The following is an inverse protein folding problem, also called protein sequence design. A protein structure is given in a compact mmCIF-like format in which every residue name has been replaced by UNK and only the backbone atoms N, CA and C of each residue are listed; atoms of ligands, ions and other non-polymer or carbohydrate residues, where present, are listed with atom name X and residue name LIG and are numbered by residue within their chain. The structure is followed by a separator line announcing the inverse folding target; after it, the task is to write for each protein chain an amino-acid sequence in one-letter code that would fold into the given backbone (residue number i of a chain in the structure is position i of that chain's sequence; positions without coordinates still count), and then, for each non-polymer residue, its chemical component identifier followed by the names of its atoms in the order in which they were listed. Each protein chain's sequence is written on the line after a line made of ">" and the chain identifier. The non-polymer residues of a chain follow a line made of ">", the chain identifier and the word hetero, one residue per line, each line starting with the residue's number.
data_IF_964782382224
#
_entry.id   IF_964782382224
#
_cell.length_a   1.000
_cell.length_b   1.000
_cell.length_c   1.000
_cell.angle_alpha   90.00
_cell.angle_beta   90.00
_cell.angle_gamma   90.00
#
_symmetry.space_group_name_H-M   'P 1'
#
loop_
_entity.id
_entity.type
_entity.pdbx_description
1 polymer ?
#
# COMPACT_ATOMS: atom_id res chain seq x y z
N UNK A 1 11.56 -1.66 20.00
CA UNK A 1 10.56 -1.06 21.20
C UNK A 1 9.10 -1.63 20.76
N UNK A 2 9.04 -2.79 20.94
CA UNK A 2 7.30 -2.75 20.49
C UNK A 2 7.39 -4.64 21.33
N UNK A 3 6.99 -4.88 22.69
CA UNK A 3 6.55 -6.03 23.34
C UNK A 3 6.25 -5.14 24.68
N UNK A 4 5.02 -4.63 24.73
CA UNK A 4 4.32 -4.48 26.17
C UNK A 4 3.26 -5.35 25.94
N UNK A 5 3.24 -6.57 27.38
CA UNK A 5 1.69 -7.30 27.26
C UNK A 5 0.65 -6.48 27.11
N UNK A 6 0.66 -5.71 27.06
CA UNK A 6 -0.72 -4.58 26.19
C UNK A 6 -0.58 -4.12 24.90
N UNK A 7 0.25 -4.59 24.11
CA UNK A 7 -0.03 -4.55 22.19
C UNK A 7 -0.77 -5.86 21.96
N UNK A 8 -1.70 -5.52 21.77
CA UNK A 8 -2.58 -6.91 21.19
C UNK A 8 -2.30 -7.23 19.51
N UNK A 9 -2.45 -6.06 18.74
CA UNK A 9 -2.29 -5.85 17.62
C UNK A 9 -1.47 -4.72 16.78
N UNK A 10 -1.04 -4.83 15.22
CA UNK A 10 -1.00 -3.38 14.62
C UNK A 10 -1.57 -2.86 13.83
N UNK A 11 -2.37 -2.56 13.54
CA UNK A 11 -3.22 -1.93 12.16
C UNK A 11 -2.48 -0.94 11.35
N UNK A 12 -1.39 -0.95 9.92
CA UNK A 12 -0.53 -0.35 9.28
C UNK A 12 -1.89 0.32 8.27
N UNK A 13 -1.98 1.66 8.37
CA UNK A 13 -2.78 2.53 6.93
C UNK A 13 -1.98 3.95 6.77
N UNK A 14 -1.01 3.34 5.86
CA UNK A 14 0.27 4.42 5.24
C UNK A 14 -0.91 4.87 3.82
N UNK A 15 -0.49 6.40 3.58
CA UNK A 15 -0.64 7.80 2.81
C UNK A 15 -0.68 6.88 1.81
N UNK A 16 -1.68 6.45 0.84
CA UNK A 16 -2.05 5.73 -0.62
C UNK A 16 -1.37 6.91 -1.98
N UNK A 17 -1.74 7.91 -1.32
CA UNK A 17 -1.58 9.30 -2.29
C UNK A 17 -0.70 8.58 -3.63
N UNK A 18 1.07 8.53 -3.20
CA UNK A 18 1.75 7.91 -4.51
C UNK A 18 1.60 6.65 -5.19
N UNK A 19 0.75 5.59 -4.19
CA UNK A 19 -0.25 5.00 -5.10
C UNK A 19 -1.52 5.12 -5.72
N UNK A 20 -2.06 6.26 -6.10
CA UNK A 20 -3.24 6.42 -6.38
C UNK A 20 -3.51 6.06 -8.17
N UNK A 21 -4.53 5.26 -8.33
CA UNK A 21 -4.96 4.83 -9.61
C UNK A 21 -4.85 5.94 -10.39
N UNK A 22 -5.77 7.00 -9.68
CA UNK A 22 -6.08 8.56 -10.44
C UNK A 22 -4.97 9.17 -10.86
N UNK A 23 -4.06 8.67 -10.85
CA UNK A 23 -2.55 9.44 -11.70
C UNK A 23 -2.60 8.52 -12.67
N UNK A 24 -3.20 7.80 -13.18
CA UNK A 24 -3.29 7.13 -14.95
C UNK A 24 -4.71 7.91 -15.14
N UNK A 25 -4.99 8.84 -14.88
CA UNK A 25 -5.70 10.07 -15.46
C UNK A 25 -4.94 10.94 -16.46
N UNK A 26 -5.23 10.69 -17.64
CA UNK A 26 -5.28 12.18 -18.69
C UNK A 26 -4.57 13.67 -18.37
N UNK A 27 -3.06 12.90 -18.04
CA UNK A 27 -1.53 13.55 -17.97
C UNK A 27 -1.95 14.58 -16.96
N UNK A 28 -3.03 14.81 -15.46
CA UNK A 28 -3.82 15.79 -14.72
C UNK A 28 -2.44 15.79 -13.59
N UNK A 29 -1.88 14.59 -13.28
CA UNK A 29 -0.74 14.42 -12.64
C UNK A 29 0.16 13.29 -12.99
N UNK A 30 1.80 13.28 -12.59
CA UNK A 30 2.40 13.13 -13.14
C UNK A 30 2.35 11.05 -12.34
N UNK A 31 2.40 10.08 -13.07
CA UNK A 31 2.61 8.45 -12.95
C UNK A 31 3.77 8.60 -11.86
N UNK A 32 3.80 8.44 -10.65
CA UNK A 32 4.90 8.13 -9.57
C UNK A 32 5.31 6.63 -9.34
N UNK A 33 4.48 6.03 -9.38
CA UNK A 33 4.59 4.19 -9.73
C UNK A 33 3.88 3.42 -10.91
N UNK A 34 4.71 2.57 -11.25
CA UNK A 34 3.84 1.76 -12.49
C UNK A 34 4.62 0.03 -11.55
N UNK A 35 3.93 -0.72 -12.27
CA UNK A 35 4.42 -2.32 -11.79
C UNK A 35 5.65 -2.37 -12.44
N UNK A 36 6.91 -2.16 -12.97
CA UNK A 36 7.84 -2.35 -13.09
C UNK A 36 9.03 -1.29 -11.96
N UNK A 37 8.21 0.21 -11.69
CA UNK A 37 9.09 0.52 -10.75
C UNK A 37 7.68 0.97 -9.59
N UNK A 38 7.39 -0.15 -8.57
CA UNK A 38 6.74 -0.07 -7.43
C UNK A 38 7.08 0.77 -6.05
N UNK A 39 8.32 0.59 -6.38
CA UNK A 39 8.90 1.22 -5.08
C UNK A 39 8.90 3.23 -5.95
N UNK A 40 8.73 3.51 -7.28
CA UNK A 40 9.16 4.83 -7.76
C UNK A 40 9.71 4.56 -9.11
N UNK A 41 9.05 5.38 -10.08
CA UNK A 41 9.37 5.57 -11.15
C UNK A 41 10.55 6.38 -11.09
N UNK A 42 11.65 6.90 -11.60
CA UNK A 42 12.90 7.42 -11.41
C UNK A 42 12.75 8.77 -12.41
N UNK A 43 13.05 10.28 -11.74
CA UNK A 43 12.99 11.26 -12.37
C UNK A 43 14.47 11.14 -13.76
N UNK A 44 14.72 12.24 -14.51
CA UNK A 44 15.85 12.41 -15.51
C UNK A 44 17.34 12.49 -15.18
N UNK A 45 17.50 12.53 -13.60
CA UNK A 45 18.51 12.47 -12.94
C UNK A 45 18.83 11.17 -12.23
N UNK A 46 17.82 10.22 -11.96
CA UNK A 46 17.40 9.19 -11.66
C UNK A 46 16.93 9.38 -10.00
N UNK A 47 16.88 10.31 -9.82
CA UNK A 47 16.58 10.66 -8.26
C UNK A 47 14.78 10.55 -8.34
N UNK A 48 14.27 9.54 -6.97
CA UNK A 48 13.01 9.81 -6.98
C UNK A 48 11.94 11.28 -6.00
N UNK A 49 11.29 11.61 -6.46
CA UNK A 49 10.53 12.61 -5.83
C UNK A 49 10.32 12.64 -4.87
N UNK A 50 10.40 13.57 -4.13
CA UNK A 50 10.56 13.50 -2.27
C UNK A 50 9.20 12.99 -1.75
N UNK A 51 7.76 13.03 -2.44
CA UNK A 51 6.87 12.67 -2.26
C UNK A 51 6.80 10.90 -2.16
N UNK A 52 7.57 10.43 -2.79
CA UNK A 52 7.46 9.18 -2.85
C UNK A 52 8.68 8.24 -2.03
N UNK A 53 10.01 9.17 -2.13
CA UNK A 53 11.01 8.72 -0.99
C UNK A 53 10.54 8.62 0.67
N UNK A 54 9.74 10.07 0.88
CA UNK A 54 8.66 9.70 2.07
C UNK A 54 7.92 8.94 2.54
N UNK A 55 7.04 8.68 1.25
CA UNK A 55 5.91 7.68 1.31
C UNK A 55 6.71 6.10 2.01
N UNK A 56 7.67 6.20 0.57
CA UNK A 56 8.34 4.33 1.24
C UNK A 56 8.87 4.68 2.69
N UNK A 57 9.36 5.50 2.87
CA UNK A 57 9.89 5.83 4.40
C UNK A 57 8.92 5.25 5.44
N UNK A 58 8.13 6.22 5.52
CA UNK A 58 6.60 5.39 6.59
C UNK A 58 6.33 4.01 5.71
N UNK A 59 6.19 3.54 4.81
CA UNK A 59 5.91 2.00 4.44
C UNK A 59 6.78 0.88 5.04
N UNK A 60 7.91 1.27 4.76
CA UNK A 60 9.11 0.91 5.72
C UNK A 60 9.24 0.44 6.85
N UNK A 61 9.09 1.86 7.62
CA UNK A 61 8.87 1.78 9.11
C UNK A 61 8.16 1.23 9.68
N UNK A 62 6.50 1.39 9.03
CA UNK A 62 5.09 0.96 9.37
C UNK A 62 5.46 -0.81 9.12
N UNK A 63 5.69 -1.04 8.25
CA UNK A 63 6.17 -2.91 8.51
C UNK A 63 7.30 -2.92 9.20
N UNK A 64 8.23 -2.36 9.64
CA UNK A 64 9.38 -2.61 10.53
C UNK A 64 8.69 -3.08 11.85
N UNK A 65 8.04 -2.33 12.10
CA UNK A 65 6.65 -2.02 13.16
C UNK A 65 5.71 -3.39 13.66
N UNK A 66 5.15 -4.05 12.30
CA UNK A 66 4.56 -4.60 12.10
C UNK A 66 5.03 -6.07 11.81
N UNK A 67 5.83 -6.16 11.32
CA UNK A 67 7.20 -7.53 11.36
C UNK A 67 7.87 -7.84 12.90
N UNK A 68 7.95 -6.94 13.58
CA UNK A 68 8.02 -7.23 14.98
C UNK A 68 7.34 -7.52 15.80
N UNK A 69 6.16 -6.81 15.58
CA UNK A 69 4.83 -7.55 16.46
C UNK A 69 4.20 -8.86 16.01
N UNK A 70 4.45 -9.48 14.62
CA UNK A 70 3.78 -10.45 13.80
C UNK A 70 5.04 -11.53 14.19
N UNK A 71 6.27 -11.21 14.37
CA UNK A 71 6.74 -12.36 15.00
C UNK A 71 6.87 -12.56 16.41
N UNK A 72 6.32 -11.84 17.39
CA UNK A 72 6.09 -11.76 19.06
C UNK A 72 4.24 -12.47 18.95
N UNK A 73 4.02 -12.76 18.27
CA UNK A 73 2.90 -13.23 18.04
C UNK A 73 1.59 -12.51 18.46
N UNK A 74 1.48 -11.13 18.65
CA UNK A 74 0.36 -10.11 18.19
C UNK A 74 -0.17 -10.29 16.97
N UNK A 75 -1.31 -9.85 16.64
CA UNK A 75 -2.00 -9.79 15.24
C UNK A 75 -1.62 -8.40 14.38
N UNK A 76 -1.70 -9.12 12.86
CA UNK A 76 -1.31 -7.42 12.35
C UNK A 76 -2.54 -7.16 11.20
N UNK A 77 -2.96 -5.90 10.91
CA UNK A 77 -3.40 -6.01 9.49
C UNK A 77 -2.90 -4.61 8.72
N UNK A 78 -2.73 -4.72 7.64
CA UNK A 78 -2.42 -3.83 6.34
C UNK A 78 -3.60 -3.37 5.50
N UNK A 79 -3.78 -2.64 5.29
CA UNK A 79 -4.75 -1.62 4.69
C UNK A 79 -4.27 -0.43 4.06
N UNK A 80 -5.13 -1.05 2.26
CA UNK A 80 -4.85 -0.09 1.18
C UNK A 80 -5.52 -0.49 0.57
N UNK A 81 -6.06 0.45 -0.71
CA UNK A 81 -6.90 0.28 -1.79
C UNK A 81 -6.56 -0.95 -2.46
N UNK A 82 -7.76 -1.33 -2.66
CA UNK A 82 -7.88 -2.67 -3.69
C UNK A 82 -6.77 -2.46 -4.66
N UNK A 83 -6.07 -3.42 -5.97
CA UNK A 83 -5.05 -2.72 -6.92
C UNK A 83 -6.30 -2.51 -8.23
N UNK A 84 -5.84 -1.96 -9.01
CA UNK A 84 -6.59 -1.54 -10.33
C UNK A 84 -6.04 -1.52 -11.62
N UNK A 85 -5.07 -2.80 -11.26
CA UNK A 85 -4.40 -3.48 -12.76
C UNK A 85 -5.19 -4.51 -13.15
N UNK A 86 -5.79 -4.96 -12.76
CA UNK A 86 -6.06 -6.49 -13.11
C UNK A 86 -7.14 -7.18 -11.60
N UNK A 87 -7.81 -7.69 -12.16
CA UNK A 87 -8.58 -8.26 -11.34
C UNK A 87 -9.98 -8.02 -10.83
N UNK A 88 -10.68 -8.16 -9.91
CA UNK A 88 -12.04 -8.28 -10.06
C UNK A 88 -12.50 -6.53 -9.85
N UNK A 89 -11.19 -5.64 -9.45
CA UNK A 89 -11.68 -4.01 -9.53
C UNK A 89 -10.50 -3.59 -10.71
N UNK A 90 -10.37 -4.09 -11.33
CA UNK A 90 -9.66 -3.70 -12.45
C UNK A 90 -10.14 -2.21 -13.24
N UNK A 91 -9.66 -1.12 -13.84
CA UNK A 91 -10.27 -0.36 -14.32
C UNK A 91 -9.26 0.41 -15.16
N UNK A 92 -10.32 0.29 -16.49
CA UNK A 92 -9.43 0.70 -17.85
C UNK A 92 -8.73 1.11 -17.98
N UNK A 93 -7.37 1.53 -18.64
CA UNK A 93 -6.27 2.54 -18.95
C UNK A 93 -5.60 2.84 -17.41
N UNK A 94 -5.70 1.81 -16.45
CA UNK A 94 -4.57 1.21 -15.16
C UNK A 94 -3.87 0.34 -14.93
N UNK A 95 -3.61 -0.57 -16.55
CA UNK A 95 -2.93 -1.72 -16.29
C UNK A 95 -1.68 -1.65 -15.66
N UNK A 96 -0.88 -0.70 -15.89
CA UNK A 96 0.61 -0.75 -15.30
C UNK A 96 0.32 0.40 -13.87
N UNK A 97 -0.91 0.26 -13.09
CA UNK A 97 -0.90 0.97 -11.66
C UNK A 97 -0.20 -0.38 -10.79
N UNK A 98 0.56 0.03 -10.04
CA UNK A 98 1.50 -0.38 -9.10
C UNK A 98 0.55 0.01 -7.59
N UNK A 99 0.17 -0.78 -6.85
CA UNK A 99 -0.75 -0.53 -5.28
C UNK A 99 0.44 -0.96 -4.48
N UNK A 100 -0.51 -0.74 -3.02
CA UNK A 100 0.80 -0.87 -1.74
C UNK A 100 1.23 -2.45 -2.43
N UNK A 101 0.05 -3.35 -2.33
CA UNK A 101 0.59 -4.76 -2.30
C UNK A 101 1.85 -4.85 -3.26
N UNK A 102 2.11 -4.68 -4.51
CA UNK A 102 3.07 -4.30 -5.14
C UNK A 102 4.51 -4.18 -4.58
N UNK A 103 3.85 -3.42 -3.69
CA UNK A 103 5.67 -2.81 -2.84
C UNK A 103 6.53 -4.07 -2.53
N UNK A 104 7.76 -4.09 -2.33
CA UNK A 104 8.43 -5.04 -2.49
C UNK A 104 8.50 -5.49 -0.90
N UNK A 105 8.71 -4.35 0.72
CA UNK A 105 8.52 -5.01 1.44
C UNK A 105 6.94 -5.28 1.64
N UNK A 106 5.99 -4.77 1.59
CA UNK A 106 4.54 -5.68 2.00
C UNK A 106 4.70 -6.81 1.10
N UNK A 107 5.15 -7.49 -0.01
CA UNK A 107 4.93 -8.78 -0.65
C UNK A 107 5.48 -9.62 0.10
N UNK A 108 7.23 -9.35 1.12
CA UNK A 108 7.55 -9.89 1.71
C UNK A 108 6.94 -10.23 3.14
N UNK A 109 6.40 -9.28 3.75
CA UNK A 109 5.86 -9.26 4.91
C UNK A 109 4.81 -10.54 5.05
N UNK A 110 3.51 -10.25 4.04
CA UNK A 110 2.49 -11.28 3.40
C UNK A 110 2.95 -12.74 3.18
N UNK A 111 4.09 -12.85 2.65
CA UNK A 111 5.19 -14.27 2.24
C UNK A 111 5.60 -14.82 3.57
N UNK A 112 5.84 -13.76 4.24
CA UNK A 112 6.81 -14.21 5.55
C UNK A 112 5.89 -14.62 6.67
N UNK A 113 4.53 -13.92 6.87
CA UNK A 113 3.89 -13.58 7.41
C UNK A 113 2.19 -14.93 7.16
N UNK A 114 2.50 -15.23 6.20
CA UNK A 114 1.56 -15.69 5.48
C UNK A 114 0.05 -15.39 5.55
N UNK A 115 -0.15 -14.32 5.31
CA UNK A 115 -1.58 -13.09 5.77
C UNK A 115 -2.20 -14.03 4.73
N UNK A 116 -4.01 -13.54 4.94
CA UNK A 116 -4.70 -13.70 4.24
C UNK A 116 -5.09 -12.30 3.58
N UNK A 117 -5.74 -12.18 2.27
CA UNK A 117 -6.80 -10.91 1.71
C UNK A 117 -8.09 -10.95 2.00
N UNK A 118 -8.34 -9.75 2.33
CA UNK A 118 -9.87 -9.65 2.76
C UNK A 118 -10.37 -8.21 2.14
N UNK A 119 -10.96 -8.07 0.73
CA UNK A 119 -11.14 -7.18 0.08
C UNK A 119 -13.15 -6.39 0.88
N UNK A 120 -13.25 -5.10 1.08
CA UNK A 120 -14.31 -4.25 1.77
C UNK A 120 -14.66 -2.77 1.42
N UNK A 121 -15.71 -2.60 0.73
CA UNK A 121 -16.01 -1.60 1.06
C UNK A 121 -15.88 -0.52 1.96
N UNK A 122 -14.72 0.32 2.11
CA UNK A 122 -14.71 1.21 3.70
C UNK A 122 -15.54 2.55 3.22
N UNK A 123 -15.60 3.12 4.09
CA UNK A 123 -16.53 4.45 4.70
C UNK A 123 -17.18 5.58 3.12
N UNK A 124 -17.75 5.89 2.76
CA UNK A 124 -18.17 6.64 1.85
C UNK A 124 -17.72 8.20 2.50
N UNK A 125 -16.99 8.48 3.76
CA UNK A 125 -17.05 10.01 4.49
C UNK A 125 -17.51 10.87 3.30
N UNK A 126 -18.43 11.31 2.84
CA UNK A 126 -18.66 12.53 2.22
C UNK A 126 -18.57 12.35 0.67
N UNK A 127 -17.90 10.95 -0.17
CA UNK A 127 -17.40 11.03 -1.41
C UNK A 127 -19.04 10.04 -1.67
N UNK A 128 -19.02 10.09 -3.17
CA UNK A 128 -20.38 9.51 -3.91
C UNK A 128 -19.98 8.18 -4.03
N UNK A 129 -18.93 7.24 -3.51
CA UNK A 129 -19.09 6.07 -3.74
C UNK A 129 -17.83 5.56 -2.34
N UNK A 130 -18.22 4.62 -1.82
CA UNK A 130 -17.08 3.31 -1.25
C UNK A 130 -15.97 3.25 -1.43
N UNK A 131 -15.08 3.61 -0.96
CA UNK A 131 -13.74 3.28 -1.29
C UNK A 131 -13.36 1.66 -1.57
N UNK A 132 -13.31 1.02 -2.62
CA UNK A 132 -12.58 -0.31 -2.69
C UNK A 132 -11.71 -0.25 -1.98
N UNK A 133 -11.43 -1.02 -0.90
CA UNK A 133 -9.99 -1.52 0.52
C UNK A 133 -9.82 -3.10 0.43
N UNK A 134 -8.88 -3.51 0.38
CA UNK A 134 -8.04 -4.60 0.99
C UNK A 134 -7.72 -4.79 2.35
N UNK A 135 -7.77 -5.78 3.07
CA UNK A 135 -7.72 -5.83 4.55
C UNK A 135 -6.59 -7.22 3.98
N UNK A 136 -5.32 -7.16 5.20
CA UNK A 136 -4.04 -8.13 4.55
C UNK A 136 -3.81 -8.67 6.17
N UNK A 137 -3.94 -9.53 6.75
CA UNK A 137 -3.46 -9.77 8.18
C UNK A 137 -3.64 -11.73 8.50
#
# INVERSE_FOLDING_TARGET
>A
MTSRRYCLGVLVSTPCNTFSAARFRDNEAPVLRDLEHPAGVPGPDASLPVSVTRANAITDNALSVASVAARRGAGVVIESPVPRSAGAHAIPGREQHASLWDYPAVIDAVSEFRMSHVDMDQCMCGATSQKATELIG
#
